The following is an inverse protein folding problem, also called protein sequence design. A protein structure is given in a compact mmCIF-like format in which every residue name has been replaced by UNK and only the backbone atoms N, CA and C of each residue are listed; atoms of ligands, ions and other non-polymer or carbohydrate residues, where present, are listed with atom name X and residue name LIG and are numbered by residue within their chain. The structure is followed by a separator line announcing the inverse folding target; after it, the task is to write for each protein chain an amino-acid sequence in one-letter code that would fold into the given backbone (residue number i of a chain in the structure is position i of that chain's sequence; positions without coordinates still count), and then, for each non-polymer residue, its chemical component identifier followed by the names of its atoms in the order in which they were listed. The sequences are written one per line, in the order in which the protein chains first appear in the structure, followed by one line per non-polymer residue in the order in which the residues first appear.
data_IF_067427954070
#
_entry.id   IF_067427954070
#
_cell.length_a   1.000
_cell.length_b   1.000
_cell.length_c   1.000
_cell.angle_alpha   90.00
_cell.angle_beta   90.00
_cell.angle_gamma   90.00
#
_symmetry.space_group_name_H-M   'P 1'
#
loop_
_entity.id
_entity.type
_entity.pdbx_description
1 polymer ?
#
# COMPACT_ATOMS: atom_id res chain seq x y z
N UNK A 1 -7.23 40.04 -80.25
CA UNK A 1 -5.80 39.54 -80.23
C UNK A 1 -6.45 38.41 -79.52
N UNK A 2 -6.22 37.33 -80.29
CA UNK A 2 -6.86 35.55 -79.80
C UNK A 2 -5.78 34.72 -80.77
N UNK A 3 -5.07 33.91 -80.01
CA UNK A 3 -3.87 33.03 -81.24
C UNK A 3 -4.98 31.42 -80.77
N UNK A 4 -5.45 31.12 -81.51
CA UNK A 4 -5.10 29.10 -81.85
C UNK A 4 -4.89 28.16 -80.94
N UNK A 5 -5.31 26.82 -81.51
CA UNK A 5 -5.71 25.49 -80.95
C UNK A 5 -4.43 25.15 -80.63
N UNK A 6 -4.28 24.25 -80.09
CA UNK A 6 -3.81 22.92 -80.54
C UNK A 6 -3.68 21.49 -79.05
N UNK A 7 -4.66 20.60 -79.69
CA UNK A 7 -4.25 19.16 -79.39
C UNK A 7 -3.92 18.48 -78.19
N UNK A 8 -4.34 17.43 -77.91
CA UNK A 8 -4.27 15.91 -76.78
C UNK A 8 -2.43 15.08 -77.05
N UNK A 9 -2.61 14.70 -75.89
CA UNK A 9 -2.68 13.22 -76.14
C UNK A 9 -2.69 12.36 -74.86
N UNK A 10 -3.48 10.89 -75.14
CA UNK A 10 -3.37 9.99 -74.45
C UNK A 10 -2.48 9.17 -73.57
N UNK A 11 -2.63 8.74 -72.19
CA UNK A 11 -1.76 7.70 -72.04
C UNK A 11 -2.45 6.95 -70.78
N UNK A 12 -2.90 5.76 -70.77
CA UNK A 12 -1.83 4.51 -70.95
C UNK A 12 -1.67 4.12 -69.20
N UNK A 13 -2.48 2.87 -68.88
CA UNK A 13 -2.54 1.74 -68.26
C UNK A 13 -0.74 1.67 -67.27
N UNK A 14 -0.57 1.68 -66.03
CA UNK A 14 -1.42 0.40 -65.14
C UNK A 14 -0.46 -0.68 -64.58
N UNK A 15 -0.02 -0.76 -63.70
CA UNK A 15 0.48 -1.59 -63.10
C UNK A 15 0.83 -1.58 -61.33
N UNK A 16 0.04 -2.03 -60.58
CA UNK A 16 0.18 -2.08 -59.19
C UNK A 16 0.90 -3.55 -58.50
N UNK A 17 1.95 -2.90 -57.75
CA UNK A 17 2.34 -4.80 -56.84
C UNK A 17 1.54 -4.59 -55.72
N UNK A 18 1.25 -5.85 -55.35
CA UNK A 18 0.88 -6.10 -54.47
C UNK A 18 2.40 -7.06 -53.38
N UNK A 19 3.07 -6.57 -52.73
CA UNK A 19 3.58 -7.27 -51.72
C UNK A 19 3.11 -7.62 -50.43
N UNK A 20 2.83 -9.15 -50.11
CA UNK A 20 2.05 -9.76 -48.77
C UNK A 20 3.55 -10.37 -48.48
N UNK A 21 3.42 -9.15 -47.21
CA UNK A 21 4.60 -9.54 -45.91
C UNK A 21 3.72 -9.93 -45.02
N UNK A 22 4.16 -11.67 -44.81
CA UNK A 22 3.49 -12.29 -44.05
C UNK A 22 4.35 -11.96 -42.33
N UNK A 23 3.58 -11.02 -41.17
CA UNK A 23 4.20 -10.68 -39.79
C UNK A 23 4.04 -11.87 -39.08
N UNK A 24 5.59 -12.83 -39.21
CA UNK A 24 5.37 -13.60 -38.09
C UNK A 24 5.34 -12.90 -36.40
N UNK A 25 4.24 -13.40 -35.77
CA UNK A 25 4.22 -12.64 -34.59
C UNK A 25 4.21 -14.06 -33.78
N UNK A 26 5.94 -13.52 -33.01
CA UNK A 26 6.75 -14.48 -31.91
C UNK A 26 5.97 -13.66 -30.81
N UNK A 27 4.83 -14.29 -29.90
CA UNK A 27 4.68 -14.45 -29.04
C UNK A 27 5.21 -15.14 -27.51
N UNK A 28 6.34 -14.51 -27.53
CA UNK A 28 7.28 -14.28 -26.48
C UNK A 28 6.17 -13.40 -25.22
N UNK A 29 5.69 -14.28 -24.48
CA UNK A 29 5.38 -14.38 -23.63
C UNK A 29 6.03 -13.15 -22.15
N UNK A 30 5.67 -12.52 -21.55
CA UNK A 30 6.32 -11.51 -20.79
C UNK A 30 6.78 -12.66 -20.06
N UNK A 31 8.06 -12.11 -19.28
CA UNK A 31 8.86 -12.73 -18.40
C UNK A 31 7.93 -12.88 -16.76
N UNK A 32 7.45 -13.56 -16.05
CA UNK A 32 6.34 -13.74 -15.05
C UNK A 32 6.85 -12.63 -14.00
N UNK A 33 7.71 -12.02 -13.82
CA UNK A 33 8.24 -11.32 -12.73
C UNK A 33 8.20 -9.77 -13.51
N UNK A 34 8.04 -9.45 -15.16
CA UNK A 34 7.37 -8.27 -15.15
C UNK A 34 5.70 -8.13 -15.88
N UNK A 35 5.04 -9.45 -15.41
CA UNK A 35 3.74 -9.39 -15.21
C UNK A 35 3.28 -9.42 -13.88
N UNK A 36 4.16 -9.63 -12.70
CA UNK A 36 3.68 -9.12 -11.17
C UNK A 36 3.84 -8.10 -10.99
N UNK A 37 5.00 -6.94 -11.69
CA UNK A 37 5.12 -5.66 -11.42
C UNK A 37 3.85 -5.05 -12.07
N UNK A 38 3.76 -5.43 -13.47
CA UNK A 38 2.82 -4.53 -14.03
C UNK A 38 1.34 -4.66 -13.53
N UNK A 39 1.01 -6.09 -12.90
CA UNK A 39 0.05 -6.34 -12.02
C UNK A 39 -0.06 -5.73 -11.08
N UNK A 40 1.06 -5.24 -10.03
CA UNK A 40 1.15 -4.39 -8.62
C UNK A 40 0.90 -3.29 -9.59
N UNK A 41 1.14 -2.29 -10.34
CA UNK A 41 0.92 -0.91 -10.86
C UNK A 41 -0.33 -0.43 -11.27
N UNK A 42 -0.99 -2.07 -12.16
CA UNK A 42 -2.24 -1.75 -12.72
C UNK A 42 -3.51 -2.39 -11.95
N UNK A 43 -3.18 -2.56 -10.73
CA UNK A 43 -3.34 -3.72 -9.37
C UNK A 43 -5.30 -3.29 -9.55
N UNK A 44 -5.97 -2.35 -10.16
CA UNK A 44 -7.38 -2.25 -10.16
C UNK A 44 -8.50 -2.75 -9.41
N UNK A 45 -7.60 -3.61 -8.26
CA UNK A 45 -7.83 -3.80 -7.05
C UNK A 45 -8.67 -1.90 -5.92
N UNK A 46 -9.41 -1.29 -6.62
CA UNK A 46 -9.59 -0.33 -5.84
C UNK A 46 -10.57 0.23 -4.45
N UNK A 47 -9.79 0.61 -4.07
CA UNK A 47 -10.18 0.96 -2.83
C UNK A 47 -11.12 2.18 -2.10
N UNK A 48 -12.12 1.90 -1.20
CA UNK A 48 -13.24 2.92 -1.29
C UNK A 48 -14.12 3.40 -2.32
N UNK A 49 -14.02 2.56 -2.98
CA UNK A 49 -14.44 2.94 -4.64
C UNK A 49 -13.93 3.44 -5.37
N UNK A 50 -12.54 3.93 -5.31
CA UNK A 50 -11.62 4.72 -6.16
C UNK A 50 -10.66 4.09 -6.90
N UNK A 51 -10.47 4.30 -7.90
CA UNK A 51 -9.22 3.85 -8.85
C UNK A 51 -7.84 4.37 -8.68
N UNK A 52 -7.21 3.89 -8.50
CA UNK A 52 -5.17 4.19 -8.14
C UNK A 52 -4.36 3.58 -9.54
N UNK A 53 -3.33 4.67 -9.84
CA UNK A 53 -2.27 4.11 -10.32
C UNK A 53 -1.06 4.02 -9.45
N UNK A 54 -0.06 2.93 -9.48
CA UNK A 54 1.22 2.32 -8.96
C UNK A 54 2.27 2.88 -9.33
N UNK A 55 3.07 2.79 -8.77
CA UNK A 55 4.86 2.94 -8.75
C UNK A 55 5.33 2.62 -7.56
N UNK A 56 6.64 1.58 -8.10
CA UNK A 56 7.57 1.10 -7.52
C UNK A 56 8.72 2.13 -7.23
N UNK A 57 8.50 3.07 -7.42
CA UNK A 57 9.31 4.25 -6.69
C UNK A 57 9.22 4.45 -5.85
N UNK A 58 9.36 4.32 -4.69
CA UNK A 58 9.76 5.23 -3.35
C UNK A 58 9.83 6.27 -2.66
N UNK A 59 10.45 7.07 -3.52
CA UNK A 59 11.54 8.13 -3.58
C UNK A 59 10.84 9.55 -2.88
N UNK A 60 9.56 9.23 -3.28
CA UNK A 60 8.34 10.15 -2.39
C UNK A 60 8.03 9.95 -0.84
N UNK A 61 8.49 8.62 -0.23
CA UNK A 61 8.05 8.24 0.79
C UNK A 61 9.63 7.95 2.02
N UNK A 62 9.81 8.90 2.10
CA UNK A 62 11.53 8.82 2.82
C UNK A 62 11.09 8.12 4.50
N UNK A 63 10.23 9.04 4.80
CA UNK A 63 9.45 8.38 6.01
C UNK A 63 9.05 7.06 6.10
N UNK A 64 8.50 6.99 5.50
CA UNK A 64 8.46 5.26 4.99
C UNK A 64 9.13 4.46 4.97
N UNK A 65 10.16 4.74 3.92
CA UNK A 65 11.06 3.97 3.75
C UNK A 65 12.39 3.73 4.93
N UNK A 66 12.20 5.40 6.12
CA UNK A 66 13.26 5.42 6.69
C UNK A 66 12.89 4.53 8.02
N UNK A 67 11.10 4.49 8.23
CA UNK A 67 10.86 3.53 8.91
C UNK A 67 11.01 1.92 8.56
N UNK A 68 10.68 1.37 7.84
CA UNK A 68 10.98 -0.10 7.05
C UNK A 68 13.02 -0.38 7.75
N UNK A 69 13.58 0.96 7.10
CA UNK A 69 14.72 0.41 7.40
C UNK A 69 15.46 0.46 9.19
N UNK A 70 14.67 0.98 9.69
CA UNK A 70 14.79 1.54 10.89
C UNK A 70 14.51 -0.06 11.48
N UNK A 71 12.73 -0.51 10.85
CA UNK A 71 12.25 -2.08 11.95
C UNK A 71 13.50 -3.25 11.47
N UNK A 72 13.63 -3.55 9.99
CA UNK A 72 15.02 -4.30 9.34
C UNK A 72 16.13 -4.26 9.54
N UNK A 73 16.53 -2.90 9.57
CA UNK A 73 17.87 -2.83 10.10
C UNK A 73 18.16 -3.28 11.54
N UNK A 74 17.05 -2.58 12.18
CA UNK A 74 17.01 -2.66 14.05
C UNK A 74 16.86 -4.07 14.26
N UNK A 75 16.80 -5.59 13.37
CA UNK A 75 16.16 -6.78 13.94
C UNK A 75 17.63 -7.20 14.40
N UNK A 76 18.58 -6.49 14.24
CA UNK A 76 20.19 -6.70 14.82
C UNK A 76 21.07 -6.36 16.23
N UNK A 77 20.20 -5.22 16.45
CA UNK A 77 20.37 -4.60 17.90
C UNK A 77 19.91 -5.79 18.93
N UNK A 78 20.51 -6.58 19.36
CA UNK A 78 20.05 -7.46 20.37
C UNK A 78 18.97 -6.51 21.08
N UNK A 79 18.19 -7.38 21.95
CA UNK A 79 17.52 -7.10 23.04
C UNK A 79 18.04 -5.82 24.26
N UNK A 80 17.82 -5.04 24.13
CA UNK A 80 18.67 -4.12 24.46
C UNK A 80 17.81 -3.94 25.87
N UNK A 81 18.38 -4.74 26.79
CA UNK A 81 18.14 -4.21 28.37
C UNK A 81 16.54 -3.83 28.92
N UNK A 82 15.73 -4.31 28.12
CA UNK A 82 13.99 -4.57 28.99
C UNK A 82 14.25 -5.81 29.93
N UNK A 83 14.63 -5.13 30.62
CA UNK A 83 14.25 -6.33 31.94
C UNK A 83 12.82 -5.58 32.20
N UNK A 84 11.76 -6.78 32.66
CA UNK A 84 10.62 -6.87 32.92
C UNK A 84 10.59 -6.26 34.57
N UNK A 85 10.24 -5.67 35.39
CA UNK A 85 10.30 -5.25 36.33
C UNK A 85 8.37 -4.84 37.27
N UNK A 86 8.36 -4.09 37.92
CA UNK A 86 6.89 -4.24 38.55
C UNK A 86 6.87 -2.64 38.13
N UNK A 87 7.36 -1.81 37.71
CA UNK A 87 7.76 -0.23 36.75
C UNK A 87 8.18 -0.45 35.63
N UNK A 88 8.58 -1.59 34.97
CA UNK A 88 9.10 -1.58 33.50
C UNK A 88 8.02 -2.75 32.78
N UNK A 89 7.55 -2.56 31.53
CA UNK A 89 6.96 -3.42 30.73
C UNK A 89 7.93 -3.23 29.28
N UNK A 90 7.96 -4.80 29.00
CA UNK A 90 8.48 -5.10 27.71
C UNK A 90 7.86 -5.48 27.09
N UNK A 91 7.04 -3.98 26.16
CA UNK A 91 6.05 -4.17 24.95
C UNK A 91 6.29 -5.17 24.00
N UNK A 92 8.08 -4.76 23.43
CA UNK A 92 8.41 -5.61 22.29
C UNK A 92 8.37 -6.95 22.60
N UNK A 93 8.40 -7.14 23.83
CA UNK A 93 8.20 -8.82 24.15
C UNK A 93 7.05 -9.35 24.19
N UNK A 94 6.41 -8.70 25.02
CA UNK A 94 4.63 -9.07 24.72
C UNK A 94 3.99 -9.31 23.57
N UNK A 95 4.20 -8.25 22.67
CA UNK A 95 4.09 -8.24 21.47
C UNK A 95 4.53 -9.26 20.47
N UNK A 96 5.65 -9.97 20.32
CA UNK A 96 6.45 -11.20 19.84
C UNK A 96 5.52 -12.52 20.63
N UNK A 97 5.68 -12.26 21.31
CA UNK A 97 4.28 -13.67 22.09
C UNK A 97 2.89 -13.79 21.69
N UNK A 98 2.22 -12.39 21.97
CA UNK A 98 1.13 -12.00 21.50
C UNK A 98 0.97 -12.67 20.14
N UNK A 99 1.72 -12.15 18.88
CA UNK A 99 2.07 -12.99 17.56
C UNK A 99 2.05 -14.06 17.22
N UNK A 100 2.91 -14.89 18.13
CA UNK A 100 2.97 -16.05 18.33
C UNK A 100 1.93 -16.84 18.55
N UNK A 101 0.79 -16.70 19.48
CA UNK A 101 -0.16 -16.86 20.28
C UNK A 101 -1.08 -17.02 18.65
N UNK A 102 -1.05 -16.26 17.67
CA UNK A 102 -1.70 -16.04 16.34
C UNK A 102 -1.40 -16.98 15.74
N UNK A 103 -0.24 -17.39 15.83
CA UNK A 103 0.10 -18.42 14.28
C UNK A 103 -0.98 -19.49 14.23
N UNK A 104 -1.14 -19.90 13.30
CA UNK A 104 -1.62 -21.19 12.79
C UNK A 104 -3.54 -20.80 13.36
N UNK A 105 -4.07 -19.70 13.61
CA UNK A 105 -5.22 -19.41 13.60
C UNK A 105 -5.82 -18.79 12.29
N UNK A 106 -7.20 -18.80 11.80
CA UNK A 106 -7.58 -18.24 10.42
C UNK A 106 -6.81 -16.72 10.11
N UNK A 107 -7.04 -16.75 9.32
CA UNK A 107 -6.35 -14.86 8.57
C UNK A 107 -7.20 -14.12 8.85
N UNK A 108 -8.61 -14.03 9.29
CA UNK A 108 -9.70 -12.68 9.68
C UNK A 108 -9.30 -12.66 11.31
N UNK A 109 -9.62 -14.20 12.04
CA UNK A 109 -8.83 -13.85 13.41
C UNK A 109 -7.81 -12.84 13.61
N UNK A 110 -6.23 -13.72 12.88
CA UNK A 110 -5.31 -12.57 12.76
C UNK A 110 -5.70 -11.02 12.68
N UNK A 111 -6.23 -10.81 11.69
CA UNK A 111 -6.82 -9.34 11.57
C UNK A 111 -7.06 -8.69 12.76
N UNK A 112 -8.21 -9.48 13.03
CA UNK A 112 -9.58 -8.83 14.20
C UNK A 112 -8.41 -8.66 15.75
N UNK A 113 -7.55 -9.74 16.26
CA UNK A 113 -7.05 -9.70 17.62
C UNK A 113 -5.23 -9.15 17.20
N UNK A 114 -5.11 -8.67 15.78
CA UNK A 114 -4.09 -7.65 15.59
C UNK A 114 -4.57 -6.29 15.51
N UNK A 115 -5.92 -5.90 14.86
CA UNK A 115 -6.56 -4.52 15.21
C UNK A 115 -6.34 -4.33 16.61
N UNK A 116 -7.23 -5.38 17.74
CA UNK A 116 -7.58 -4.86 18.51
C UNK A 116 -5.96 -5.05 19.90
N UNK A 117 -5.31 -5.56 19.87
CA UNK A 117 -3.78 -5.83 20.12
C UNK A 117 -3.56 -4.13 20.02
N UNK A 118 -3.28 -3.76 18.97
CA UNK A 118 -2.76 -2.28 18.71
C UNK A 118 -3.32 -1.21 19.42
N UNK A 119 -4.98 -1.27 18.82
CA UNK A 119 -5.87 -0.37 19.31
C UNK A 119 -5.91 -0.21 21.05
N UNK A 120 -5.19 -0.91 21.52
CA UNK A 120 -4.95 -0.17 23.04
C UNK A 120 -4.30 0.15 23.31
N UNK A 121 -3.30 0.66 22.54
CA UNK A 121 -2.45 1.57 23.20
C UNK A 121 -3.38 3.31 22.90
N UNK A 122 -2.70 3.82 23.21
CA UNK A 122 -3.51 5.23 23.67
C UNK A 122 -2.85 6.27 22.47
N UNK A 123 -3.61 7.26 21.81
CA UNK A 123 -3.58 7.85 20.68
C UNK A 123 -2.52 9.45 21.49
N UNK A 124 -1.54 9.30 20.72
CA UNK A 124 -1.03 10.94 21.12
C UNK A 124 -0.47 11.25 19.64
N UNK A 125 -0.54 12.60 19.74
CA UNK A 125 -0.37 13.18 18.30
C UNK A 125 1.18 13.65 18.45
N UNK A 126 2.27 12.77 16.88
CA UNK A 126 3.78 13.44 17.49
C UNK A 126 4.43 14.82 17.61
N UNK A 127 3.85 16.12 17.56
CA UNK A 127 4.35 16.81 18.22
C UNK A 127 4.49 17.48 19.56
N UNK A 128 3.37 16.25 20.28
CA UNK A 128 3.47 16.75 21.46
C UNK A 128 4.15 14.70 22.36
N UNK A 129 4.41 13.81 21.35
CA UNK A 129 4.88 12.68 21.76
C UNK A 129 6.52 12.49 20.95
N UNK A 130 6.78 13.24 20.04
CA UNK A 130 8.14 13.38 19.51
C UNK A 130 8.63 14.24 19.45
N UNK A 131 7.61 15.54 19.48
CA UNK A 131 8.54 16.86 19.44
C UNK A 131 8.75 17.74 18.15
N UNK A 132 7.86 16.51 17.41
CA UNK A 132 8.16 17.20 15.48
C UNK A 132 7.26 17.21 14.61
N UNK A 133 6.77 17.55 13.94
CA UNK A 133 5.26 17.44 13.26
C UNK A 133 4.90 16.33 13.17
N UNK A 134 5.66 15.27 12.40
CA UNK A 134 5.32 14.20 11.96
C UNK A 134 6.55 12.92 12.13
N UNK A 135 5.89 11.89 12.94
CA UNK A 135 7.08 10.63 12.82
C UNK A 135 6.22 9.31 13.05
N UNK A 136 6.96 8.67 12.05
CA UNK A 136 6.57 7.44 11.45
C UNK A 136 7.01 5.94 12.73
N UNK A 137 6.37 6.03 13.41
CA UNK A 137 6.85 4.79 14.42
C UNK A 137 6.71 3.46 14.02
N UNK A 138 8.15 2.81 14.56
CA UNK A 138 8.34 1.04 14.44
C UNK A 138 7.41 0.34 15.66
N UNK A 139 6.82 -0.76 15.51
CA UNK A 139 6.21 -1.14 16.60
C UNK A 139 6.39 -1.44 18.28
N UNK A 140 7.76 -1.36 18.30
CA UNK A 140 8.14 -1.35 19.92
C UNK A 140 8.21 0.20 20.01
N UNK A 141 8.79 1.37 19.28
CA UNK A 141 8.58 2.89 19.77
C UNK A 141 6.85 2.94 19.97
N UNK A 142 6.14 2.94 18.95
CA UNK A 142 4.48 3.06 19.12
C UNK A 142 3.51 2.04 20.57
N UNK A 143 4.54 1.25 20.50
CA UNK A 143 4.09 -0.25 21.89
C UNK A 143 4.36 0.63 23.60
N UNK A 144 6.07 1.59 22.96
CA UNK A 144 6.67 1.54 24.34
C UNK A 144 6.04 3.32 24.93
N UNK A 145 5.74 3.70 24.40
CA UNK A 145 5.15 5.12 24.10
C UNK A 145 3.59 5.14 23.97
N UNK A 146 3.46 5.68 22.77
CA UNK A 146 1.38 6.23 22.29
C UNK A 146 2.37 6.35 20.66
N UNK A 147 1.01 6.48 19.76
CA UNK A 147 1.23 7.33 18.34
C UNK A 147 -0.50 7.66 17.76
N UNK A 148 0.14 8.36 16.91
CA UNK A 148 -1.30 8.63 16.30
C UNK A 148 -1.23 7.79 15.08
N UNK A 149 -2.10 7.97 13.88
CA UNK A 149 -3.03 7.20 13.11
C UNK A 149 -1.94 6.27 12.32
N UNK A 150 -0.62 6.74 12.17
CA UNK A 150 -0.10 6.18 11.34
C UNK A 150 0.74 4.99 11.89
N UNK A 151 0.90 4.91 13.02
CA UNK A 151 2.06 4.38 13.85
C UNK A 151 0.89 2.92 14.59
N UNK A 152 -0.56 3.36 14.27
CA UNK A 152 -1.33 2.30 14.66
C UNK A 152 -1.29 1.49 13.17
N UNK A 153 -1.39 2.01 12.05
CA UNK A 153 -1.63 1.28 11.02
C UNK A 153 -0.03 0.66 10.19
N UNK A 154 1.13 1.39 10.95
CA UNK A 154 2.34 0.81 10.74
C UNK A 154 2.59 -0.66 11.96
N UNK A 155 2.14 -0.04 12.48
CA UNK A 155 2.40 -1.46 14.13
C UNK A 155 1.29 -2.86 13.43
N UNK A 156 0.00 -2.34 12.84
CA UNK A 156 -0.50 -3.12 12.44
C UNK A 156 -0.18 -4.30 11.14
N UNK A 157 0.28 -3.69 9.89
CA UNK A 157 1.31 -3.85 8.88
C UNK A 157 2.42 -5.00 9.44
N UNK A 158 3.35 -4.40 10.02
CA UNK A 158 4.19 -5.40 10.67
C UNK A 158 3.89 -6.52 11.35
N UNK A 159 3.47 -6.31 11.99
CA UNK A 159 2.66 -7.04 12.79
C UNK A 159 1.62 -8.57 11.88
N UNK A 160 1.26 -8.17 11.03
CA UNK A 160 0.29 -9.23 9.70
C UNK A 160 1.54 -9.39 8.83
N UNK A 161 2.89 -8.34 8.75
CA UNK A 161 4.21 -9.21 8.04
C UNK A 161 4.54 -10.08 8.64
N UNK A 162 5.16 -10.36 10.14
CA UNK A 162 5.35 -11.11 11.01
C UNK A 162 4.53 -12.66 11.28
N UNK A 163 2.81 -12.50 11.12
CA UNK A 163 2.58 -13.52 10.74
C UNK A 163 2.07 -13.67 8.98
N UNK A 164 3.12 -13.55 8.36
CA UNK A 164 3.60 -14.05 7.23
C UNK A 164 2.13 -13.53 5.93
N UNK A 165 1.82 -12.72 6.51
CA UNK A 165 1.01 -11.80 4.87
C UNK A 165 1.74 -11.40 4.21
N UNK A 166 1.44 -11.65 3.16
CA UNK A 166 2.22 -11.04 1.61
C UNK A 166 2.17 -9.92 2.22
N UNK A 167 3.43 -9.03 1.46
CA UNK A 167 3.31 -7.60 1.35
C UNK A 167 2.36 -7.09 0.07
N UNK A 168 1.77 -7.85 -0.98
CA UNK A 168 0.86 -7.76 -1.86
C UNK A 168 -0.46 -7.53 -0.91
N UNK A 169 -0.66 -8.46 -0.15
CA UNK A 169 -1.88 -8.02 0.39
C UNK A 169 -2.33 -6.57 1.55
N UNK A 170 -1.16 -5.82 1.49
CA UNK A 170 -1.12 -4.69 3.08
C UNK A 170 -0.72 -3.70 2.12
N UNK A 171 -1.55 -3.05 2.42
CA UNK A 171 -1.69 -1.06 1.93
C UNK A 171 -1.87 -0.34 3.41
N UNK A 172 -0.64 0.63 3.59
CA UNK A 172 -1.11 1.85 4.50
C UNK A 172 -1.84 2.72 3.51
N UNK A 173 -2.74 3.15 3.94
CA UNK A 173 -3.70 4.56 3.20
C UNK A 173 -3.52 5.43 4.04
N UNK A 174 -3.48 6.38 3.32
CA UNK A 174 -3.28 7.58 3.86
C UNK A 174 -4.35 8.81 3.38
N UNK A 175 -5.61 9.49 4.12
CA UNK A 175 -7.13 9.47 3.36
C UNK A 175 -7.47 10.87 4.16
N UNK A 176 -8.42 11.29 3.77
CA UNK A 176 -9.17 12.33 4.18
C UNK A 176 -10.28 11.84 5.17
N UNK A 177 -10.49 11.48 6.19
CA UNK A 177 -11.87 11.17 6.95
C UNK A 177 -13.08 12.62 6.91
N UNK A 178 -13.62 12.23 6.27
CA UNK A 178 -14.84 13.18 5.53
C UNK A 178 -16.09 13.66 7.00
N UNK A 179 -16.13 12.84 7.80
CA UNK A 179 -16.97 12.62 8.93
C UNK A 179 -16.05 13.57 9.91
N UNK A 180 -15.14 13.30 10.27
CA UNK A 180 -14.19 13.89 11.36
C UNK A 180 -13.71 15.62 10.57
N UNK A 181 -13.40 15.27 9.15
CA UNK A 181 -12.69 16.23 8.35
C UNK A 181 -11.18 16.65 8.86
N UNK A 182 -10.28 15.22 8.96
CA UNK A 182 -9.09 15.25 9.41
C UNK A 182 -8.40 14.81 9.01
N UNK A 183 -7.52 14.66 8.10
CA UNK A 183 -6.20 13.71 7.34
C UNK A 183 -6.56 12.86 8.32
N UNK A 184 -6.10 11.16 8.03
CA UNK A 184 -6.33 10.00 8.14
C UNK A 184 -5.63 8.72 8.01
N UNK A 185 -4.81 7.68 8.91
CA UNK A 185 -3.88 6.61 8.26
C UNK A 185 -4.80 5.51 8.64
N UNK A 186 -4.66 4.47 8.00
CA UNK A 186 -5.15 2.96 8.10
C UNK A 186 -5.10 2.13 7.67
N UNK A 187 -4.70 0.48 8.18
CA UNK A 187 -4.16 -0.38 7.32
C UNK A 187 -5.21 -0.98 6.37
N UNK A 188 -5.26 -0.99 5.16
CA UNK A 188 -5.93 -1.63 4.36
C UNK A 188 -5.36 -3.24 3.89
N UNK A 189 -5.88 -4.39 4.40
CA UNK A 189 -5.77 -5.90 3.98
C UNK A 189 -6.93 -6.38 2.96
N UNK A 190 -5.58 -7.03 1.67
CA UNK A 190 -6.58 -8.17 1.05
C UNK A 190 -6.92 -9.16 1.26
N UNK A 191 -7.68 -10.22 1.63
CA UNK A 191 -7.87 -11.03 1.33
C UNK A 191 -9.09 -12.08 0.78
N UNK A 192 -8.98 -12.67 0.28
CA UNK A 192 -9.84 -13.89 -0.62
C UNK A 192 -10.53 -12.66 -1.94
N UNK A 193 -10.06 -11.81 -2.29
CA UNK A 193 -10.28 -10.81 -3.28
C UNK A 193 -11.47 -9.55 -2.52
N UNK A 194 -11.33 -9.24 -1.42
CA UNK A 194 -12.11 -8.39 -0.48
C UNK A 194 -11.01 -7.33 0.48
N UNK A 195 -11.28 -6.47 0.86
CA UNK A 195 -10.70 -5.23 1.20
C UNK A 195 -11.04 -5.43 2.33
N UNK A 196 -10.10 -5.77 3.42
CA UNK A 196 -10.61 -5.06 4.58
C UNK A 196 -10.21 -3.88 5.19
N UNK A 197 -10.52 -2.61 6.70
CA UNK A 197 -9.78 -1.86 7.22
C UNK A 197 -9.57 -2.42 8.45
N UNK A 198 -8.18 -1.91 9.12
CA UNK A 198 -8.27 -1.73 10.42
C UNK A 198 -7.81 -0.30 10.58
N UNK A 199 -8.56 -0.17 11.79
CA UNK A 199 -8.29 0.96 11.97
C UNK A 199 -8.70 1.73 13.57
N UNK A 200 -7.28 2.77 14.22
CA UNK A 200 -7.58 3.29 15.35
C UNK A 200 -9.03 3.44 15.99
N UNK A 201 -9.66 4.68 14.76
CA UNK A 201 -11.20 4.69 15.41
C UNK A 201 -12.02 4.02 15.53
N UNK A 202 -11.65 2.60 14.86
CA UNK A 202 -12.47 1.26 15.40
C UNK A 202 -11.88 -0.04 15.77
N UNK A 203 -12.73 -0.23 17.00
CA UNK A 203 -12.13 -1.81 17.07
C UNK A 203 -12.43 -2.87 16.45
N UNK A 204 -13.35 -2.99 15.46
CA UNK A 204 -13.55 -4.18 14.41
C UNK A 204 -13.42 -3.60 13.36
N UNK A 205 -12.78 -4.94 12.52
CA UNK A 205 -12.30 -5.28 11.14
C UNK A 205 -13.49 -4.89 10.21
N UNK A 206 -13.49 -3.75 9.21
CA UNK A 206 -14.55 -3.46 8.29
C UNK A 206 -14.88 -3.80 6.83
N UNK A 207 -15.28 -4.14 6.18
CA UNK A 207 -15.16 -4.50 4.72
C UNK A 207 -14.56 -3.11 4.28
N UNK A 208 -13.93 -2.60 3.09
CA UNK A 208 -13.44 -1.46 2.82
C UNK A 208 -14.66 -0.68 2.24
N UNK A 209 -15.55 -1.81 1.19
CA UNK A 209 -16.56 -1.02 0.70
C UNK A 209 -18.29 -0.77 1.09
N UNK A 210 -17.85 -1.22 2.99
CA UNK A 210 -18.79 -0.41 3.79
C UNK A 210 -18.74 1.03 4.26
N UNK A 211 -17.32 1.25 3.87
CA UNK A 211 -16.69 2.47 4.52
C UNK A 211 -16.21 3.61 3.61
N UNK A 212 -18.18 4.35 3.55
CA UNK A 212 -17.95 5.49 2.86
C UNK A 212 -17.68 6.96 2.88
N UNK A 213 -16.91 7.09 4.37
CA UNK A 213 -16.50 8.32 4.21
C UNK A 213 -15.11 8.93 4.43
N UNK A 214 -14.14 7.65 3.54
CA UNK A 214 -13.23 8.02 3.89
C UNK A 214 -12.31 7.92 2.55
N UNK A 215 -11.90 8.93 1.93
CA UNK A 215 -11.70 9.27 0.66
C UNK A 215 -10.33 9.14 0.44
N UNK A 216 -9.35 8.15 -0.13
CA UNK A 216 -8.12 7.74 0.18
C UNK A 216 -7.19 9.04 -0.89
N UNK A 217 -5.78 9.30 -0.62
CA UNK A 217 -5.23 10.02 -1.21
C UNK A 217 -4.33 9.37 -1.73
N UNK A 218 -3.21 8.13 -0.74
CA UNK A 218 -2.00 7.39 -1.48
C UNK A 218 -2.22 6.34 -0.36
N UNK A 219 -1.67 5.65 -1.19
CA UNK A 219 -1.43 4.26 -0.36
C UNK A 219 -0.34 3.39 -0.69
N UNK A 220 0.63 2.85 0.75
CA UNK A 220 2.09 2.54 0.51
C UNK A 220 2.15 1.27 0.88
N UNK A 221 3.13 0.25 0.20
CA UNK A 221 3.41 -1.11 1.57
C UNK A 221 4.60 -0.88 0.89
N UNK A 222 5.99 -2.39 1.21
CA UNK A 222 7.07 -2.57 1.31
C UNK A 222 7.53 -1.90 -0.10
N UNK A 223 7.01 -2.22 -1.31
CA UNK A 223 8.06 -2.09 -2.66
C UNK A 223 7.09 -1.01 -3.76
N UNK A 224 5.85 -0.33 -2.91
CA UNK A 224 5.10 0.22 -3.81
C UNK A 224 4.39 1.72 -3.45
N UNK A 225 3.94 1.97 -3.68
CA UNK A 225 2.72 2.88 -3.58
C UNK A 225 1.88 3.33 -4.89
N UNK A 226 0.34 3.50 -4.25
CA UNK A 226 -0.08 3.57 -5.41
C UNK A 226 -1.58 5.43 -5.11
N UNK A 227 -1.56 6.24 -6.48
CA UNK A 227 -2.50 7.81 -6.06
C UNK A 227 -3.53 7.35 -6.34
N UNK A 228 -4.37 7.73 -5.46
CA UNK A 228 -5.86 8.03 -6.12
C UNK A 228 -6.24 8.30 -6.27
N UNK A 229 -6.97 8.31 -7.78
CA UNK A 229 -7.46 9.46 -8.64
C UNK A 229 -9.05 9.58 -8.09
N UNK A 230 -9.31 11.05 -7.66
CA UNK A 230 -10.91 11.04 -7.87
C UNK A 230 -11.83 11.32 -9.07
N UNK A 231 -12.60 10.97 -9.42
CA UNK A 231 -13.09 10.96 -10.75
C UNK A 231 -13.88 12.07 -11.25
#
# INVERSE_FOLDING_TARGET
MTPWQMDRPRRKDGWVYILAGALLLLSLGAPPALSEEMAALTDGRGLFGKVSQGSSNLSAFPKWTGTLARYFEGRDVAEGGCEESFFTRCHLKEWRRFLEGLRGKSRHTQLEEVNRYINHVSYLTDPINYGVPDYWAVPDEHLNRRGDCEDYAIAKFLSLRELGFSNADLRIVVLQDLNLRIPHAVLAVYLNDQAFVLDNQINVVVPASGVRHYQPVYSVNETHWWLYLNP
#
